data_IF_713265184148
#
_entry.id   IF_713265184148
#
_cell.length_a   1.000
_cell.length_b   1.000
_cell.length_c   1.000
_cell.angle_alpha   90.00
_cell.angle_beta   90.00
_cell.angle_gamma   90.00
#
_symmetry.space_group_name_H-M   'P 1'
#
loop_
_entity.id
_entity.type
_entity.pdbx_description
1 polymer ?
#
# COMPACT_ATOMS: atom_id res chain seq x y z
N UNK A 1 -7.29 0.59 3.98
CA UNK A 1 -5.87 0.28 3.70
C UNK A 1 -5.61 -0.59 3.94
N UNK A 2 -4.61 -0.45 3.61
CA UNK A 2 -3.49 -1.58 3.72
C UNK A 2 -2.43 -1.71 5.42
N UNK A 3 -1.70 -3.11 5.37
CA UNK A 3 -0.93 -3.17 6.40
C UNK A 3 -0.05 -2.83 6.45
N UNK A 4 0.35 -1.59 7.00
CA UNK A 4 1.68 -0.91 7.28
C UNK A 4 3.11 -1.98 7.06
N UNK A 5 2.84 -3.48 7.48
CA UNK A 5 4.18 -4.48 7.58
C UNK A 5 4.39 -4.94 6.49
N UNK A 6 2.99 -4.78 5.50
CA UNK A 6 3.07 -5.88 4.07
C UNK A 6 3.78 -5.36 3.54
N UNK A 7 5.00 -6.27 2.63
CA UNK A 7 5.47 -5.58 1.55
C UNK A 7 4.77 -5.81 -0.12
N UNK A 8 4.16 -5.39 -0.67
CA UNK A 8 3.63 -5.18 -1.70
C UNK A 8 4.63 -5.90 -2.58
N UNK A 9 4.67 -6.61 -3.50
CA UNK A 9 5.63 -7.48 -4.34
C UNK A 9 5.00 -7.20 -6.00
N UNK A 10 3.93 -7.94 -6.01
CA UNK A 10 3.46 -8.02 -7.14
C UNK A 10 1.91 -8.20 -7.20
N UNK A 11 1.14 -7.03 -8.38
CA UNK A 11 -0.25 -6.91 -8.59
C UNK A 11 -0.86 -8.50 -9.02
N UNK A 12 -1.94 -8.47 -8.64
CA UNK A 12 -2.67 -9.84 -9.09
C UNK A 12 -3.13 -9.52 -10.54
N UNK A 13 -3.66 -10.42 -11.24
CA UNK A 13 -4.39 -10.35 -12.43
C UNK A 13 -5.61 -10.33 -11.67
N UNK A 14 -6.39 -9.71 -12.00
CA UNK A 14 -8.13 -9.48 -11.77
C UNK A 14 -9.10 -9.70 -12.77
N UNK A 15 -9.83 -10.28 -12.78
CA UNK A 15 -11.19 -10.45 -13.86
C UNK A 15 -12.21 -9.71 -13.87
N UNK A 16 -12.33 -9.68 -11.79
CA UNK A 16 -13.20 -8.52 -11.55
C UNK A 16 -12.45 -7.59 -11.48
N UNK A 17 -13.32 -6.57 -12.49
CA UNK A 17 -12.29 -4.92 -12.39
C UNK A 17 -13.32 -4.15 -11.34
N UNK A 18 -14.56 -4.71 -11.11
CA UNK A 18 -15.52 -4.01 -10.00
C UNK A 18 -15.07 -4.06 -8.60
N UNK A 19 -13.94 -4.95 -8.33
CA UNK A 19 -13.78 -4.83 -6.67
C UNK A 19 -12.55 -4.38 -6.95
N UNK A 20 -11.68 -4.18 -7.67
CA UNK A 20 -10.08 -3.91 -7.50
C UNK A 20 -10.32 -2.02 -6.71
N UNK A 21 -11.22 -1.11 -7.70
CA UNK A 21 -11.72 0.01 -7.70
C UNK A 21 -11.81 0.11 -5.52
N UNK A 22 -12.17 -0.70 -4.97
CA UNK A 22 -12.67 -0.57 -3.67
C UNK A 22 -11.45 -1.36 -2.73
N UNK A 23 -10.34 -1.57 -3.13
CA UNK A 23 -8.86 -1.77 -2.57
C UNK A 23 -8.46 -1.03 -2.22
N UNK A 24 -7.53 -1.11 -0.84
CA UNK A 24 -6.53 -0.31 -0.47
C UNK A 24 -5.55 1.01 -1.29
N UNK A 25 -4.71 -0.33 -1.92
CA UNK A 25 -3.42 -0.53 -2.40
C UNK A 25 -4.25 -0.48 -4.16
N UNK A 26 -5.58 -0.24 -4.71
CA UNK A 26 -6.01 -0.11 -6.04
C UNK A 26 -6.07 -1.50 -6.45
N UNK A 27 -5.38 -2.64 -6.22
CA UNK A 27 -5.86 -3.38 -6.71
C UNK A 27 -5.50 -5.21 -5.36
N UNK A 28 -5.52 -6.67 -5.50
CA UNK A 28 -4.71 -7.37 -4.31
C UNK A 28 -3.62 -6.97 -5.00
N UNK A 29 -2.27 -7.44 -3.97
CA UNK A 29 -1.33 -8.00 -4.01
C UNK A 29 -1.19 -8.80 -3.71
N UNK A 30 -0.10 -9.60 -4.16
CA UNK A 30 0.84 -10.65 -3.62
C UNK A 30 2.33 -9.95 -2.84
N UNK A 31 2.68 -10.46 -1.83
CA UNK A 31 3.64 -9.70 -1.20
C UNK A 31 4.36 -10.49 0.15
N UNK A 32 5.09 -10.06 1.14
CA UNK A 32 5.46 -10.55 1.76
C UNK A 32 5.32 -9.53 3.09
N UNK A 33 5.03 -10.55 4.39
CA UNK A 33 4.82 -9.98 5.59
C UNK A 33 6.46 -9.73 6.26
N UNK A 34 6.87 -8.08 6.83
CA UNK A 34 7.78 -7.87 7.52
C UNK A 34 7.45 -7.52 8.26
N UNK A 35 6.70 -7.76 9.32
CA UNK A 35 6.51 -7.50 10.98
C UNK A 35 7.88 -7.79 11.40
N UNK A 36 8.42 -9.20 11.10
CA UNK A 36 9.76 -9.37 12.07
C UNK A 36 11.07 -8.61 11.01
N UNK A 37 11.39 -8.30 11.18
CA UNK A 37 12.64 -7.71 9.90
C UNK A 37 13.76 -8.58 10.17
N UNK A 38 13.69 -9.71 11.02
CA UNK A 38 14.49 -10.53 10.46
C UNK A 38 14.29 -11.81 9.69
N UNK A 39 12.82 -11.95 9.49
CA UNK A 39 12.50 -12.79 8.53
C UNK A 39 11.27 -12.70 7.81
N UNK A 40 11.53 -12.36 7.07
CA UNK A 40 10.27 -12.47 5.89
C UNK A 40 9.00 -13.17 5.86
N UNK A 41 8.18 -13.17 5.59
CA UNK A 41 6.64 -14.08 5.81
C UNK A 41 5.59 -13.98 4.97
N UNK A 42 5.68 -15.47 4.21
CA UNK A 42 4.59 -15.47 3.32
C UNK A 42 2.82 -15.40 3.71
N UNK A 43 2.23 -14.61 3.73
CA UNK A 43 1.09 -14.72 4.27
C UNK A 43 0.29 -16.08 3.30
N UNK A 44 -0.86 -16.89 3.72
CA UNK A 44 -1.48 -17.75 3.13
C UNK A 44 -2.64 -16.68 2.82
N UNK A 45 -3.66 -17.21 1.87
CA UNK A 45 -4.19 -16.19 0.70
C UNK A 45 -5.61 -15.47 2.11
N UNK A 46 -5.82 -16.28 2.72
CA UNK A 46 -6.75 -15.68 3.83
C UNK A 46 -6.23 -14.41 4.35
N UNK A 47 -5.29 -14.58 5.12
CA UNK A 47 -4.53 -13.14 5.79
C UNK A 47 -4.35 -12.41 4.50
N UNK A 48 -3.62 -12.77 3.38
CA UNK A 48 -3.26 -11.86 2.27
C UNK A 48 -4.30 -10.68 1.79
N UNK A 49 -5.40 -11.40 1.68
CA UNK A 49 -6.61 -10.72 1.18
C UNK A 49 -7.37 -9.97 2.07
N UNK A 50 -7.62 -10.61 3.16
CA UNK A 50 -8.65 -10.15 4.43
C UNK A 50 -7.48 -9.01 5.23
N UNK A 51 -6.50 -9.26 5.08
CA UNK A 51 -5.67 -8.36 6.44
C UNK A 51 -4.38 -7.57 5.57
N UNK A 52 -3.67 -8.05 5.15
CA UNK A 52 -2.38 -7.66 4.58
C UNK A 52 -2.92 -6.72 3.69
N UNK A 53 -3.85 -6.48 2.42
CA UNK A 53 -4.30 -5.64 1.92
C UNK A 53 -5.61 -5.20 2.32
N UNK A 54 -5.62 -5.08 3.52
CA UNK A 54 -7.10 -4.44 4.11
C UNK A 54 -6.72 -3.79 5.17
N UNK A 55 -5.42 -4.01 5.92
CA UNK A 55 -5.19 -3.25 6.81
C UNK A 55 -5.87 -3.31 8.09
N UNK A 56 -5.97 -2.60 9.22
CA UNK A 56 -6.13 -3.07 10.74
C UNK A 56 -6.52 -4.45 11.28
N UNK A 57 -5.14 -4.51 11.42
CA UNK A 57 -5.00 -6.56 11.39
C UNK A 57 -4.54 -6.60 12.74
N UNK A 58 -4.47 -5.39 14.06
CA UNK A 58 -4.07 -5.94 15.41
C UNK A 58 -4.83 -6.27 15.96
N UNK A 59 -4.83 -7.76 16.67
CA UNK A 59 -5.87 -8.10 17.39
C UNK A 59 -6.05 -9.03 16.54
N UNK A 60 -6.24 -9.27 15.06
CA UNK A 60 -6.84 -10.50 13.82
C UNK A 60 -5.76 -11.28 13.81
N UNK A 61 -4.68 -10.74 13.11
CA UNK A 61 -3.35 -11.24 12.63
C UNK A 61 -2.06 -11.60 13.88
N UNK A 62 -2.14 -13.01 13.66
CA UNK A 62 -0.93 -13.69 15.46
C UNK A 62 0.29 -12.56 14.92
N UNK A 63 0.92 -12.51 13.60
CA UNK A 63 2.49 -11.85 13.54
C UNK A 63 1.91 -10.41 13.50
N UNK A 64 0.79 -9.36 13.61
CA UNK A 64 0.81 -8.14 14.09
C UNK A 64 1.55 -7.77 14.91
N UNK A 65 2.73 -6.79 14.96
CA UNK A 65 4.10 -6.66 16.09
C UNK A 65 2.66 -5.80 17.23
N UNK A 66 3.06 -6.29 18.53
CA UNK A 66 2.69 -5.04 19.80
C UNK A 66 3.47 -3.71 19.61
N UNK A 67 2.57 -3.18 20.39
CA UNK A 67 3.40 -1.83 20.41
C UNK A 67 2.42 -0.52 19.72
N UNK A 68 3.46 0.50 19.69
CA UNK A 68 2.75 1.48 19.48
C UNK A 68 2.77 1.98 18.23
N UNK A 69 3.09 1.41 17.18
CA UNK A 69 2.96 1.67 15.49
C UNK A 69 2.15 1.51 15.53
N UNK A 70 1.56 2.04 13.67
CA UNK A 70 0.39 2.21 13.51
C UNK A 70 0.08 1.27 13.09
N UNK A 71 -1.54 1.00 12.52
CA UNK A 71 -2.50 -0.09 12.47
C UNK A 71 -2.87 -0.59 11.02
N UNK A 72 -2.56 0.99 10.14
CA UNK A 72 -3.20 0.51 8.61
C UNK A 72 -2.91 2.06 7.94
N UNK A 73 -2.45 1.67 6.36
CA UNK A 73 -1.76 3.21 5.54
C UNK A 73 -2.31 3.34 4.58
N UNK A 74 -3.19 4.68 4.55
CA UNK A 74 -3.34 4.85 3.04
C UNK A 74 -3.51 5.74 2.09
N UNK A 75 -3.19 6.24 1.35
CA UNK A 75 -2.71 6.67 -0.01
C UNK A 75 -3.79 7.67 -0.59
N UNK A 76 -3.47 9.10 -1.04
CA UNK A 76 -4.26 9.94 -2.15
C UNK A 76 -3.19 10.33 -3.25
N UNK A 77 -3.40 10.56 -4.39
CA UNK A 77 -3.08 10.92 -5.30
C UNK A 77 -3.87 12.35 -5.06
N UNK A 78 -2.61 13.35 -4.50
CA UNK A 78 -2.90 14.48 -4.59
C UNK A 78 -2.73 15.83 -5.73
N UNK A 79 -1.66 15.32 -6.76
CA UNK A 79 -1.26 16.02 -7.76
C UNK A 79 -0.59 14.72 -9.09
N UNK A 80 -1.05 14.73 -10.16
CA UNK A 80 -1.00 14.26 -11.08
C UNK A 80 0.13 14.88 -12.76
N UNK A 81 1.61 14.88 -12.59
CA UNK A 81 2.07 15.58 -13.52
C UNK A 81 2.87 14.23 -14.57
N UNK A 82 3.14 15.56 -15.38
CA UNK A 82 4.60 14.37 -16.70
C UNK A 82 4.91 13.62 -16.43
N UNK A 83 5.89 14.62 -15.38
CA UNK A 83 7.04 13.78 -14.43
C UNK A 83 7.58 13.69 -13.31
N UNK A 84 6.05 13.56 -12.53
CA UNK A 84 6.24 13.06 -11.05
C UNK A 84 5.03 13.26 -10.70
N UNK A 85 4.06 11.96 -9.77
CA UNK A 85 2.80 11.92 -9.09
C UNK A 85 3.39 12.91 -7.40
N UNK A 86 2.17 13.54 -6.82
CA UNK A 86 2.33 13.49 -5.63
C UNK A 86 1.08 12.90 -4.92
N UNK A 87 1.62 12.15 -3.70
CA UNK A 87 1.17 11.58 -3.20
C UNK A 87 1.67 11.74 -1.73
N UNK A 88 -0.06 11.42 -0.98
CA UNK A 88 -0.22 11.90 0.47
C UNK A 88 -0.55 10.70 1.10
N UNK A 89 0.47 10.13 1.99
CA UNK A 89 -0.09 9.10 3.18
C UNK A 89 -0.17 9.11 4.16
N UNK A 90 -1.07 8.40 4.57
CA UNK A 90 -2.02 9.00 6.21
C UNK A 90 -1.23 7.54 7.00
N UNK A 91 -0.83 7.25 7.98
CA UNK A 91 -0.86 6.14 8.92
C UNK A 91 -1.87 6.00 9.62
N UNK A 92 -2.36 5.22 10.02
CA UNK A 92 -3.72 5.35 11.37
C UNK A 92 -3.44 4.48 12.31
N UNK A 93 -3.74 4.62 13.67
CA UNK A 93 -3.86 4.27 14.89
C UNK A 93 -5.32 4.16 15.39
N UNK A 94 -5.70 3.39 15.83
CA UNK A 94 -7.13 3.44 16.29
C UNK A 94 -8.22 4.05 15.50
N UNK A 95 -8.29 4.11 14.41
CA UNK A 95 -8.51 4.97 13.34
C UNK A 95 -8.78 6.42 13.39
N UNK A 96 -7.23 6.97 13.73
CA UNK A 96 -7.25 8.46 13.81
C UNK A 96 -5.64 8.47 13.02
N UNK A 97 -5.53 9.69 12.52
CA UNK A 97 -3.82 10.00 12.23
C UNK A 97 -2.80 9.73 13.24
N UNK A 98 -1.59 8.72 12.60
CA UNK A 98 -0.59 8.65 13.58
C UNK A 98 0.49 9.73 13.09
N UNK A 99 0.81 9.23 11.85
CA UNK A 99 1.70 10.08 11.03
C UNK A 99 1.21 10.43 9.66
N UNK A 100 1.55 11.48 8.97
CA UNK A 100 1.37 11.46 7.53
C UNK A 100 2.14 12.55 7.17
N UNK A 101 2.56 12.82 5.76
CA UNK A 101 2.87 13.55 4.71
C UNK A 101 2.81 13.42 3.22
N UNK A 102 3.76 13.96 2.76
CA UNK A 102 3.67 14.27 1.06
C UNK A 102 4.70 13.37 0.67
N UNK A 103 4.66 12.62 -0.25
CA UNK A 103 5.51 11.55 -1.22
C UNK A 103 5.66 12.42 -2.80
N UNK A 104 6.85 11.86 -3.09
CA UNK A 104 6.83 12.15 -4.80
C UNK A 104 7.72 11.40 -5.66
N UNK A 105 6.31 10.52 -6.50
CA UNK A 105 6.82 9.28 -7.37
C UNK A 105 7.37 9.76 -8.67
N UNK A 106 8.85 9.70 -9.45
CA UNK A 106 8.92 9.68 -10.30
C UNK A 106 8.63 8.58 -11.61
N UNK A 107 8.24 8.94 -12.34
CA UNK A 107 7.55 8.57 -13.53
C UNK A 107 8.57 7.83 -14.68
N UNK A 108 10.02 8.78 -14.43
CA UNK A 108 10.82 8.28 -15.46
C UNK A 108 12.07 7.07 -14.47
N UNK A 109 11.76 7.29 -13.50
CA UNK A 109 12.34 5.97 -12.44
C UNK A 109 12.03 4.96 -11.94
N UNK A 110 10.72 5.23 -11.87
CA UNK A 110 9.48 4.54 -11.10
C UNK A 110 9.85 4.33 -9.64
N UNK A 111 10.22 5.06 -8.80
CA UNK A 111 10.65 5.14 -7.35
C UNK A 111 10.09 6.05 -6.53
N UNK A 112 9.59 5.96 -5.60
CA UNK A 112 8.81 7.06 -4.52
C UNK A 112 9.85 7.41 -3.51
N UNK A 113 9.81 8.64 -3.32
CA UNK A 113 10.57 9.09 -2.44
C UNK A 113 10.10 10.22 -1.09
N UNK A 114 10.32 10.46 -0.03
CA UNK A 114 9.90 10.97 0.96
C UNK A 114 10.17 10.92 2.16
N UNK A 115 10.64 12.65 3.19
CA UNK A 115 11.63 12.55 3.71
C UNK A 115 11.72 11.66 4.66
N UNK A 116 10.31 12.02 5.50
CA UNK A 116 9.53 11.11 6.81
C UNK A 116 8.99 9.89 6.77
N UNK A 117 8.94 9.26 5.18
CA UNK A 117 8.13 7.89 5.43
C UNK A 117 9.03 7.00 5.60
N UNK A 118 8.34 5.53 6.40
CA UNK A 118 9.95 4.15 6.74
C UNK A 118 9.79 3.83 5.23
N UNK A 119 10.47 2.77 4.49
CA UNK A 119 11.39 2.19 3.48
C UNK A 119 9.72 1.57 3.04
N UNK A 120 8.80 1.22 4.36
CA UNK A 120 7.32 -0.14 4.16
C UNK A 120 6.15 1.22 3.17
N UNK A 121 6.27 2.23 3.98
CA UNK A 121 5.56 3.00 3.71
C UNK A 121 5.51 3.45 2.15
N UNK A 122 7.11 3.69 1.82
CA UNK A 122 7.30 4.23 0.11
C UNK A 122 7.26 3.03 -0.78
N UNK A 123 7.27 1.80 -0.28
CA UNK A 123 6.78 0.41 -0.80
C UNK A 123 5.52 0.17 -1.33
N UNK A 124 4.37 0.58 0.16
CA UNK A 124 3.20 0.49 -0.56
C UNK A 124 2.63 1.52 -1.50
N UNK A 125 3.34 2.88 -1.02
CA UNK A 125 2.96 4.48 -2.04
C UNK A 125 3.35 3.73 -3.30
N UNK A 126 4.49 3.27 -3.17
CA UNK A 126 4.75 2.74 -5.09
C UNK A 126 3.78 1.39 -5.82
N UNK A 127 3.31 0.58 -4.84
CA UNK A 127 2.07 -0.29 -5.44
C UNK A 127 1.51 0.70 -5.52
N UNK A 128 0.97 1.38 -4.78
CA UNK A 128 -0.78 2.14 -5.11
C UNK A 128 -0.40 2.76 -6.53
N UNK A 129 0.30 3.37 -6.34
CA UNK A 129 0.63 4.50 -7.57
C UNK A 129 0.69 3.67 -9.11
N UNK A 130 1.37 2.12 -8.85
CA UNK A 130 1.38 1.21 -10.05
C UNK A 130 0.14 1.05 -10.05
N UNK A 131 -0.69 0.74 -9.55
CA UNK A 131 -2.05 0.21 -9.60
C UNK A 131 -2.78 1.47 -10.10
N UNK A 132 -2.80 2.57 -9.84
CA UNK A 132 -2.94 3.87 -10.40
C UNK A 132 -2.57 4.27 -11.87
N UNK A 133 -2.04 4.50 -12.01
CA UNK A 133 -1.07 3.91 -13.37
C UNK A 133 -1.66 3.43 -14.56
N UNK A 134 -1.89 2.05 -14.11
CA UNK A 134 -2.34 0.90 -14.71
C UNK A 134 -3.19 1.00 -15.24
N UNK A 135 -4.49 1.55 -14.21
CA UNK A 135 -6.04 2.02 -14.47
C UNK A 135 -5.94 2.82 -15.39
N UNK A 136 -5.22 3.99 -15.93
CA UNK A 136 -5.59 5.05 -16.30
C UNK A 136 -4.93 4.56 -17.76
N UNK A 137 -4.11 3.78 -17.74
CA UNK A 137 -3.59 3.16 -19.31
C UNK A 137 -4.52 2.10 -19.59
N UNK A 138 -5.45 1.61 -18.85
CA UNK A 138 -6.78 0.92 -19.36
C UNK A 138 -7.37 1.50 -19.94
N UNK A 139 -7.53 2.83 -19.07
CA UNK A 139 -9.06 3.04 -19.02
C UNK A 139 -8.83 4.36 -20.68
N UNK A 140 -7.40 4.61 -21.17
CA UNK A 140 -7.23 5.27 -22.23
C UNK A 140 -7.06 4.34 -23.57
N UNK A 141 -7.31 3.01 -23.29
CA UNK A 141 -7.18 2.37 -24.33
C UNK A 141 -8.48 1.78 -25.07
N UNK A 142 -9.38 2.09 -23.87
CA UNK A 142 -10.65 2.17 -24.64
C UNK A 142 -11.50 3.38 -25.45
#
# INVERSE_FOLDING_TARGET
>A
MACPYFHAVKARCQTDTSRSAMLPLGDAWDGLCRADPASAWEPDEITLLSQCNMGYARGCCARFPGGDGPDAARFTISADGPEALRVYYVLERDHRPFAHGPLEYSRARGTMAGESASQSTLELARAYVESYLRRISEASAR
#
